data_IF_059142523980
#
_entry.id   IF_059142523980
#
_cell.length_a   1.000
_cell.length_b   1.000
_cell.length_c   1.000
_cell.angle_alpha   90.00
_cell.angle_beta   90.00
_cell.angle_gamma   90.00
#
_symmetry.space_group_name_H-M   'P 1'
#
loop_
_entity.id
_entity.type
_entity.pdbx_description
1 polymer ?
#
# COMPACT_ATOMS: atom_id res chain seq x y z
N UNK A 1 -22.10 4.76 14.92
CA UNK A 1 -22.86 5.70 14.50
C UNK A 1 -21.93 7.30 14.74
N UNK A 2 -21.85 7.68 13.17
CA UNK A 2 -21.70 9.15 13.13
C UNK A 2 -21.79 9.70 14.03
N UNK A 3 -21.15 11.35 14.53
CA UNK A 3 -21.29 11.97 15.61
C UNK A 3 -22.08 12.92 15.09
N UNK A 4 -23.00 13.44 15.70
CA UNK A 4 -23.95 14.06 15.30
C UNK A 4 -23.49 15.80 14.48
N UNK A 5 -22.51 15.80 15.22
CA UNK A 5 -21.71 17.15 14.95
C UNK A 5 -20.91 16.82 13.35
N UNK A 6 -20.65 15.93 12.85
CA UNK A 6 -19.96 15.59 11.81
C UNK A 6 -21.23 15.66 10.76
N UNK A 7 -22.24 15.59 11.21
CA UNK A 7 -23.12 15.46 10.08
C UNK A 7 -23.79 16.93 9.76
N UNK A 8 -23.73 18.31 10.93
CA UNK A 8 -24.50 19.43 11.33
C UNK A 8 -23.46 19.83 10.34
N UNK A 9 -22.04 19.97 9.95
CA UNK A 9 -21.03 20.46 9.18
C UNK A 9 -20.58 19.76 7.98
N UNK A 10 -20.98 20.48 7.06
CA UNK A 10 -20.57 19.72 5.38
C UNK A 10 -18.74 19.92 5.48
N UNK A 11 -18.40 21.03 5.43
CA UNK A 11 -16.68 21.12 5.94
C UNK A 11 -16.21 20.01 6.67
N UNK A 12 -16.46 19.70 7.69
CA UNK A 12 -15.96 18.90 8.52
C UNK A 12 -16.35 17.13 8.15
N UNK A 13 -17.82 17.00 7.78
CA UNK A 13 -18.12 15.78 6.78
C UNK A 13 -17.19 15.08 5.34
N UNK A 14 -16.67 16.37 5.09
CA UNK A 14 -15.74 16.21 3.68
C UNK A 14 -14.35 15.80 4.75
N UNK A 15 -13.85 16.32 5.50
CA UNK A 15 -12.46 15.98 5.78
C UNK A 15 -12.61 14.68 6.69
N UNK A 16 -13.72 14.01 7.20
CA UNK A 16 -13.71 12.57 7.54
C UNK A 16 -13.89 11.62 6.39
N UNK A 17 -14.78 12.03 5.56
CA UNK A 17 -14.39 11.06 4.33
C UNK A 17 -13.03 10.63 3.91
N UNK A 18 -12.37 11.50 3.43
CA UNK A 18 -11.47 11.95 2.90
C UNK A 18 -9.98 11.52 4.05
N UNK A 19 -10.21 11.83 5.00
CA UNK A 19 -9.30 11.48 6.10
C UNK A 19 -7.53 12.05 6.10
N UNK A 20 -7.74 12.87 4.60
CA UNK A 20 -6.54 13.04 4.10
C UNK A 20 -5.11 14.34 4.84
N UNK A 21 -5.66 14.43 6.40
CA UNK A 21 -4.97 15.04 7.57
C UNK A 21 -4.51 13.96 8.79
N UNK A 22 -5.21 13.03 8.26
CA UNK A 22 -4.72 11.57 9.43
C UNK A 22 -3.59 10.93 8.57
N UNK A 23 -2.15 10.87 8.93
CA UNK A 23 -1.43 9.10 8.61
C UNK A 23 -1.76 8.53 9.82
N UNK A 24 -2.45 7.45 8.92
CA UNK A 24 -2.43 6.08 9.77
C UNK A 24 -2.70 4.95 9.76
N UNK A 25 -1.75 3.56 9.77
CA UNK A 25 -1.34 3.94 11.36
C UNK A 25 -0.36 4.40 11.97
N UNK A 26 -0.12 5.09 12.49
CA UNK A 26 0.84 6.30 13.32
C UNK A 26 2.01 5.33 13.47
N UNK A 27 2.89 6.34 13.02
CA UNK A 27 4.96 5.75 13.07
C UNK A 27 5.02 4.47 12.45
N UNK A 28 4.25 3.82 11.22
CA UNK A 28 4.74 2.39 10.76
C UNK A 28 5.84 3.05 9.63
N UNK A 29 7.05 2.75 9.16
CA UNK A 29 7.68 2.59 8.15
C UNK A 29 7.21 1.46 6.82
N UNK A 30 6.72 2.38 6.38
CA UNK A 30 6.16 1.92 5.01
C UNK A 30 6.75 1.32 4.21
N UNK A 31 7.91 1.76 3.85
CA UNK A 31 9.20 1.03 3.70
C UNK A 31 9.88 0.48 3.29
N UNK A 32 9.64 -0.53 4.70
CA UNK A 32 9.98 -2.13 4.84
C UNK A 32 9.04 -2.79 5.32
N UNK A 33 7.82 -3.11 3.81
CA UNK A 33 6.65 -4.02 4.13
C UNK A 33 7.01 -5.21 4.48
N UNK A 34 8.14 -5.96 4.49
CA UNK A 34 8.66 -7.23 4.80
C UNK A 34 8.17 -7.22 6.83
N UNK A 35 8.68 -6.16 7.49
CA UNK A 35 8.19 -5.89 8.39
C UNK A 35 6.87 -6.19 9.09
N UNK A 36 5.30 -6.02 7.98
CA UNK A 36 4.49 -5.81 8.50
C UNK A 36 3.89 -7.21 7.44
N UNK A 37 4.39 -7.84 6.43
CA UNK A 37 3.50 -8.70 5.78
C UNK A 37 4.55 -9.44 4.77
N UNK A 38 4.32 -11.19 5.10
CA UNK A 38 5.13 -11.82 4.82
C UNK A 38 5.65 -11.51 3.11
N UNK A 39 6.50 -11.96 2.48
CA UNK A 39 6.75 -12.48 1.24
C UNK A 39 6.45 -10.98 -0.04
N UNK A 40 6.74 -10.16 1.27
CA UNK A 40 6.09 -8.76 0.41
C UNK A 40 7.83 -7.72 0.53
N UNK A 41 7.75 -7.13 -0.83
CA UNK A 41 8.77 -5.72 -0.58
C UNK A 41 8.20 -4.57 -1.51
N UNK A 42 9.31 -3.37 -1.22
CA UNK A 42 8.88 -2.21 -1.56
C UNK A 42 9.52 -2.36 -2.81
N UNK A 43 8.63 -1.58 -3.74
CA UNK A 43 9.10 -1.16 -5.26
C UNK A 43 9.16 -0.32 -5.77
N UNK A 44 9.49 0.65 -6.61
CA UNK A 44 9.26 2.13 -6.86
C UNK A 44 9.20 2.34 -8.61
N UNK A 45 7.50 2.58 -8.84
CA UNK A 45 7.49 2.69 -10.38
C UNK A 45 7.62 4.88 -10.39
N UNK A 46 8.55 4.87 -11.91
CA UNK A 46 8.17 6.06 -12.46
C UNK A 46 6.94 6.40 -13.06
N UNK A 47 6.02 7.28 -12.89
CA UNK A 47 5.37 7.39 -13.79
C UNK A 47 5.22 8.55 -14.56
N UNK A 48 4.61 9.39 -14.54
CA UNK A 48 4.86 11.14 -14.81
C UNK A 48 5.91 11.60 -15.31
N UNK A 49 6.17 12.51 -15.67
CA UNK A 49 7.69 13.23 -15.43
C UNK A 49 7.64 13.59 -13.92
N UNK A 50 8.96 13.36 -12.98
CA UNK A 50 9.13 14.17 -11.77
C UNK A 50 7.98 13.18 -10.81
N UNK A 51 7.23 11.99 -11.28
CA UNK A 51 6.22 11.64 -10.18
C UNK A 51 6.77 10.08 -10.24
N UNK A 52 7.30 9.80 -8.62
CA UNK A 52 7.64 8.20 -8.36
C UNK A 52 6.55 7.81 -7.51
N UNK A 53 5.49 6.30 -7.59
CA UNK A 53 4.96 6.44 -6.48
C UNK A 53 5.48 4.93 -5.77
N UNK A 54 5.73 4.57 -4.79
CA UNK A 54 6.05 3.54 -3.97
C UNK A 54 5.01 2.61 -3.80
N UNK A 55 5.02 1.42 -4.38
CA UNK A 55 4.44 0.05 -4.73
C UNK A 55 4.58 -1.17 -3.33
N UNK A 56 3.87 -2.24 -3.18
CA UNK A 56 4.08 -3.16 -2.75
C UNK A 56 4.02 -4.22 -3.34
N UNK A 57 4.95 -5.21 -3.53
CA UNK A 57 4.66 -6.17 -4.11
C UNK A 57 4.64 -7.43 -3.20
N UNK A 58 3.69 -8.31 -3.25
CA UNK A 58 3.26 -9.12 -2.30
C UNK A 58 3.54 -10.38 -3.03
N UNK A 59 4.27 -11.92 -3.02
CA UNK A 59 3.84 -12.96 -3.62
C UNK A 59 2.97 -13.61 -2.94
N UNK A 60 2.23 -15.20 -3.48
CA UNK A 60 1.27 -16.16 -3.01
C UNK A 60 1.95 -16.47 -1.90
N UNK A 61 1.10 -17.01 -0.63
CA UNK A 61 1.99 -17.39 0.60
C UNK A 61 2.46 -18.84 0.14
N UNK A 62 1.45 -19.78 -0.57
CA UNK A 62 2.58 -21.03 -1.22
C UNK A 62 3.25 -20.54 -2.31
N UNK A 63 3.87 -19.61 -2.38
CA UNK A 63 5.28 -19.64 -2.44
C UNK A 63 6.46 -18.66 -1.75
N UNK A 64 6.21 -18.74 -0.70
CA UNK A 64 7.02 -17.89 0.47
C UNK A 64 8.39 -18.71 1.17
N UNK A 65 8.07 -20.19 0.37
CA UNK A 65 9.67 -20.81 0.47
C UNK A 65 10.32 -20.36 -0.02
N UNK A 66 10.14 -20.41 -1.60
CA UNK A 66 10.90 -19.63 -2.43
C UNK A 66 11.53 -18.20 -2.33
N UNK A 67 10.20 -17.16 -1.38
CA UNK A 67 10.55 -15.74 -1.86
C UNK A 67 11.72 -15.45 -0.56
N UNK A 68 11.89 -16.19 0.28
CA UNK A 68 12.47 -15.94 1.19
C UNK A 68 14.15 -15.85 0.95
N UNK A 69 14.59 -14.68 1.41
CA UNK A 69 16.26 -13.90 0.91
C UNK A 69 16.53 -13.37 -0.13
N UNK A 70 15.20 -13.39 -1.01
CA UNK A 70 15.47 -13.51 -2.62
C UNK A 70 15.41 -12.04 -2.46
N UNK A 71 15.90 -10.55 -3.80
CA UNK A 71 16.43 -10.14 -4.33
C UNK A 71 15.00 -8.92 -5.27
N UNK A 72 15.01 -7.66 -5.06
CA UNK A 72 14.06 -7.42 -6.12
C UNK A 72 13.64 -7.65 -7.56
N UNK A 73 14.91 -8.03 -8.22
CA UNK A 73 15.33 -8.39 -9.28
C UNK A 73 14.00 -10.03 -9.55
N UNK A 74 14.10 -10.84 -8.85
CA UNK A 74 13.67 -12.29 -8.43
C UNK A 74 12.08 -12.22 -8.30
N UNK A 75 11.42 -10.96 -7.35
CA UNK A 75 10.47 -10.67 -7.35
C UNK A 75 9.67 -10.06 -8.40
N UNK A 76 10.33 -9.02 -9.12
CA UNK A 76 9.91 -8.51 -10.63
C UNK A 76 9.61 -10.08 -11.34
N UNK A 77 10.59 -10.85 -11.83
CA UNK A 77 10.48 -11.79 -12.55
C UNK A 77 9.14 -12.76 -12.63
N UNK A 78 8.94 -12.56 -11.15
CA UNK A 78 7.79 -13.20 -10.63
C UNK A 78 6.23 -12.78 -11.43
N UNK A 79 6.04 -11.35 -11.45
CA UNK A 79 5.03 -11.05 -12.33
C UNK A 79 5.03 -11.49 -13.54
N UNK A 80 6.36 -12.05 -14.21
CA UNK A 80 5.80 -12.21 -15.47
C UNK A 80 5.13 -13.79 -15.86
N UNK A 81 5.13 -14.81 -14.42
CA UNK A 81 4.71 -15.81 -14.47
C UNK A 81 3.02 -16.02 -15.01
N UNK A 82 2.56 -16.90 -14.96
CA UNK A 82 1.32 -17.49 -16.30
C UNK A 82 -0.05 -17.13 -14.94
N UNK A 83 -0.02 -17.21 -13.31
CA UNK A 83 -0.77 -16.54 -12.61
C UNK A 83 -1.41 -15.31 -12.79
N UNK A 84 -2.70 -15.00 -11.74
CA UNK A 84 -3.53 -13.79 -12.27
C UNK A 84 -2.54 -12.67 -11.45
N UNK A 85 -2.62 -11.57 -11.71
CA UNK A 85 -2.28 -10.48 -10.49
C UNK A 85 -3.52 -9.29 -10.07
N UNK A 86 -2.98 -9.46 -8.80
CA UNK A 86 -4.13 -8.57 -8.29
C UNK A 86 -3.42 -6.79 -7.79
N UNK A 87 -4.26 -6.18 -8.20
CA UNK A 87 -4.06 -4.50 -8.17
C UNK A 87 -4.58 -4.22 -6.73
N UNK A 88 -4.28 -3.80 -5.86
CA UNK A 88 -5.20 -3.94 -4.34
C UNK A 88 -4.75 -2.12 -4.25
N UNK A 89 -5.48 -1.43 -4.50
CA UNK A 89 -5.40 0.42 -4.30
C UNK A 89 -6.31 0.55 -3.01
N UNK A 90 -4.78 0.92 -1.73
CA UNK A 90 -5.72 1.16 -0.49
C UNK A 90 -6.28 2.48 -0.72
N UNK A 91 -7.49 2.58 1.00
CA UNK A 91 -8.23 3.68 0.29
C UNK A 91 -7.14 4.78 1.23
N UNK A 92 -8.26 6.02 1.89
CA UNK A 92 -7.97 7.14 2.67
C UNK A 92 -6.69 6.47 3.91
N UNK A 93 -5.72 6.97 4.38
CA UNK A 93 -4.76 6.51 5.25
C UNK A 93 -3.93 7.53 5.27
N UNK A 94 -3.71 8.49 4.74
CA UNK A 94 -2.66 9.79 4.45
C UNK A 94 -1.15 9.21 4.42
N UNK A 95 -1.26 8.25 3.72
CA UNK A 95 0.34 7.44 3.41
C UNK A 95 -0.02 7.66 1.62
N UNK A 96 -0.38 8.85 1.37
CA UNK A 96 -0.51 8.74 -0.06
C UNK A 96 0.71 9.85 -1.04
#
# INVERSE_FOLDING_TARGET
>A
SVPFLVRLFPAVLTKFVYLNFLAFPFFMDLRQPELLLNNTISLYLTTEPGVTVGIWHTVPGSRGAEARGKDQRWYEEALADTHPVIIYLHGNGGTR
#
